data_IF_621418169305
#
_entry.id   IF_621418169305
#
_cell.length_a   1.000
_cell.length_b   1.000
_cell.length_c   1.000
_cell.angle_alpha   90.00
_cell.angle_beta   90.00
_cell.angle_gamma   90.00
#
_symmetry.space_group_name_H-M   'P 1'
#
loop_
_entity.id
_entity.type
_entity.pdbx_description
1 polymer ?
#
# COMPACT_ATOMS: atom_id res chain seq x y z
N UNK A 1 55.68 20.80 -25.82
CA UNK A 1 55.26 20.03 -24.22
C UNK A 1 53.06 20.45 -24.59
N UNK A 2 52.45 19.87 -25.43
CA UNK A 2 51.26 20.05 -25.95
C UNK A 2 50.67 19.19 -24.27
N UNK A 3 49.90 20.27 -23.22
CA UNK A 3 49.06 20.09 -22.70
C UNK A 3 47.45 19.24 -23.14
N UNK A 4 47.63 18.13 -23.44
CA UNK A 4 46.32 17.68 -23.75
C UNK A 4 45.40 18.14 -22.94
N UNK A 5 44.65 18.59 -24.19
CA UNK A 5 42.93 18.44 -23.67
C UNK A 5 42.01 17.42 -22.91
N UNK A 6 42.27 17.10 -21.94
CA UNK A 6 42.13 15.79 -21.27
C UNK A 6 41.36 15.91 -19.61
N UNK A 7 42.04 17.17 -19.37
CA UNK A 7 41.90 17.45 -17.43
C UNK A 7 40.06 18.46 -17.79
N UNK A 8 39.69 18.21 -16.80
CA UNK A 8 38.31 19.06 -16.83
C UNK A 8 37.88 18.80 -15.30
N UNK A 9 36.92 19.68 -14.88
CA UNK A 9 36.41 19.89 -13.88
C UNK A 9 34.98 19.22 -13.58
N UNK A 10 34.35 18.38 -12.93
CA UNK A 10 32.90 17.59 -12.57
C UNK A 10 32.17 18.71 -12.08
N UNK A 11 31.60 19.13 -13.34
CA UNK A 11 30.05 20.48 -13.25
C UNK A 11 29.61 19.83 -12.10
N UNK A 12 28.89 18.50 -11.56
CA UNK A 12 27.97 17.75 -10.39
C UNK A 12 28.60 16.44 -10.07
N UNK A 13 27.85 16.18 -9.19
CA UNK A 13 28.58 14.85 -8.49
C UNK A 13 27.87 13.93 -9.81
N UNK A 14 28.68 12.97 -10.09
CA UNK A 14 28.65 12.25 -11.31
C UNK A 14 28.78 10.50 -10.42
N UNK A 15 27.73 9.69 -11.29
CA UNK A 15 27.90 8.39 -11.05
C UNK A 15 28.99 7.75 -11.02
N UNK A 16 30.36 7.18 -10.27
CA UNK A 16 31.48 6.47 -10.37
C UNK A 16 31.67 5.32 -9.71
N UNK A 17 32.63 4.19 -10.08
CA UNK A 17 33.11 3.01 -9.54
C UNK A 17 34.33 3.12 -9.64
N UNK A 18 35.67 2.26 -8.80
CA UNK A 18 36.86 1.71 -8.73
C UNK A 18 36.86 1.17 -10.64
N UNK A 19 38.37 1.20 -11.28
CA UNK A 19 38.32 0.35 -12.45
C UNK A 19 39.69 -0.64 -12.05
N UNK A 20 39.18 -2.01 -12.33
CA UNK A 20 40.40 -2.59 -11.35
C UNK A 20 41.08 -3.07 -12.91
N UNK A 21 42.37 -3.61 -12.67
CA UNK A 21 43.06 -4.80 -13.80
C UNK A 21 44.19 -3.51 -14.41
N UNK A 22 43.77 -2.38 -13.98
CA UNK A 22 45.04 -1.25 -14.41
C UNK A 22 46.71 -1.31 -13.75
N UNK A 23 46.82 -2.80 -13.80
CA UNK A 23 48.29 -2.66 -13.57
C UNK A 23 49.20 -2.98 -14.95
N UNK A 24 48.90 -2.88 -15.86
CA UNK A 24 49.50 -2.65 -17.22
C UNK A 24 49.37 -0.87 -17.62
N UNK A 25 49.12 -0.15 -17.21
CA UNK A 25 48.67 1.48 -17.33
C UNK A 25 49.80 1.61 -15.95
N UNK A 26 50.75 1.82 -16.57
CA UNK A 26 51.90 2.70 -15.48
C UNK A 26 52.12 4.74 -15.19
N UNK A 27 52.43 4.46 -14.28
CA UNK A 27 51.96 5.99 -13.78
C UNK A 27 53.35 6.19 -13.96
N UNK A 28 54.17 6.20 -14.95
CA UNK A 28 55.79 5.95 -15.23
C UNK A 28 56.49 5.50 -14.26
N UNK A 29 57.90 5.14 -14.31
CA UNK A 29 59.42 4.85 -13.31
C UNK A 29 59.23 5.42 -11.95
N UNK A 30 58.57 4.62 -10.96
CA UNK A 30 59.12 5.63 -9.18
C UNK A 30 57.84 6.58 -9.35
N UNK A 31 56.77 6.26 -10.21
CA UNK A 31 55.74 7.47 -9.54
C UNK A 31 54.61 7.19 -9.11
N UNK A 32 53.90 7.79 -8.44
CA UNK A 32 52.30 6.85 -7.75
C UNK A 32 51.17 8.02 -8.80
N UNK A 33 50.01 7.47 -8.94
CA UNK A 33 48.85 7.24 -9.45
C UNK A 33 48.03 8.84 -9.52
N UNK A 34 48.70 9.29 -7.65
CA UNK A 34 48.01 10.40 -6.93
C UNK A 34 49.63 11.57 -7.72
N UNK A 35 50.76 11.25 -7.42
CA UNK A 35 51.49 12.20 -8.32
C UNK A 35 51.72 12.54 -9.75
N UNK A 36 51.13 12.03 -10.18
CA UNK A 36 50.61 12.05 -11.92
C UNK A 36 49.20 12.97 -12.02
N UNK A 37 48.55 12.47 -11.15
CA UNK A 37 47.30 13.67 -11.23
C UNK A 37 47.66 14.79 -10.53
N UNK A 38 48.31 14.85 -9.67
CA UNK A 38 49.05 16.37 -9.22
C UNK A 38 49.69 17.00 -10.18
N UNK A 39 50.63 16.77 -10.93
CA UNK A 39 51.44 16.84 -12.29
C UNK A 39 50.91 17.81 -13.05
N UNK A 40 49.79 16.91 -13.60
CA UNK A 40 48.84 17.24 -14.64
C UNK A 40 48.22 18.05 -14.52
N UNK A 41 47.09 18.38 -13.59
CA UNK A 41 45.98 19.02 -13.00
C UNK A 41 46.67 20.08 -12.38
N UNK A 42 47.75 20.39 -11.94
CA UNK A 42 48.45 21.39 -11.27
C UNK A 42 48.00 21.91 -9.73
N UNK A 43 47.36 20.79 -9.18
CA UNK A 43 46.64 20.58 -8.04
C UNK A 43 47.26 19.64 -6.95
N UNK A 44 46.79 20.60 -5.61
CA UNK A 44 47.12 19.34 -4.43
C UNK A 44 46.05 18.53 -4.63
N UNK A 45 46.25 17.32 -3.90
CA UNK A 45 45.21 16.44 -3.53
C UNK A 45 44.54 16.88 -1.75
N UNK A 46 43.63 17.16 -1.94
CA UNK A 46 42.51 17.23 -0.79
C UNK A 46 41.69 16.12 -0.38
N UNK A 47 40.54 16.53 0.06
CA UNK A 47 39.75 15.52 0.51
C UNK A 47 39.42 14.13 -0.93
N UNK A 48 39.41 13.05 -0.35
CA UNK A 48 38.91 11.90 -1.84
C UNK A 48 37.69 12.53 -2.52
N UNK A 49 38.17 12.45 -3.56
CA UNK A 49 37.04 12.53 -4.94
C UNK A 49 35.50 11.71 -4.34
N UNK A 50 35.08 10.79 -3.63
CA UNK A 50 33.91 9.80 -3.48
C UNK A 50 33.02 11.16 -2.40
N UNK A 51 31.92 11.58 -3.04
CA UNK A 51 31.13 12.19 -2.52
C UNK A 51 30.92 12.00 -0.59
N UNK A 52 30.61 10.89 -0.76
CA UNK A 52 30.52 10.45 0.49
C UNK A 52 31.45 9.55 1.61
N UNK A 53 33.00 10.10 1.18
CA UNK A 53 33.91 10.21 1.65
C UNK A 53 35.00 11.33 2.23
N UNK A 54 35.05 11.29 3.35
CA UNK A 54 35.87 12.45 4.15
C UNK A 54 37.01 12.18 4.12
N UNK A 55 38.26 11.29 3.98
CA UNK A 55 39.34 10.92 4.17
C UNK A 55 40.16 11.69 2.81
N UNK A 56 41.38 12.01 3.47
CA UNK A 56 42.12 12.65 2.57
C UNK A 56 42.51 11.88 1.65
N UNK A 57 42.56 12.40 0.29
CA UNK A 57 42.99 11.64 -1.26
C UNK A 57 44.88 11.43 -0.79
N UNK A 58 45.27 9.76 -0.87
CA UNK A 58 46.48 9.50 -0.86
C UNK A 58 46.89 8.49 -1.70
N UNK A 59 46.17 8.37 -3.10
CA UNK A 59 46.74 6.99 -3.93
C UNK A 59 46.32 7.84 -5.45
N UNK A 60 45.33 8.15 -5.73
CA UNK A 60 44.57 8.51 -6.86
C UNK A 60 44.33 6.56 -7.39
N UNK A 61 43.43 7.05 -8.40
CA UNK A 61 43.00 5.65 -9.25
C UNK A 61 41.98 5.85 -9.45
N UNK A 62 42.22 5.02 -10.63
CA UNK A 62 41.03 4.61 -11.96
C UNK A 62 39.90 4.63 -11.66
N UNK A 63 38.56 5.33 -12.06
CA UNK A 63 37.05 5.66 -11.89
C UNK A 63 36.69 5.70 -13.25
N UNK A 64 35.52 4.69 -13.49
CA UNK A 64 34.63 4.81 -14.35
C UNK A 64 33.81 5.89 -14.36
N UNK A 65 33.53 6.82 -14.77
CA UNK A 65 32.40 7.78 -14.36
C UNK A 65 31.50 7.14 -15.90
N UNK A 66 30.38 7.59 -15.05
CA UNK A 66 29.15 7.04 -16.26
C UNK A 66 29.15 8.37 -17.11
N UNK A 67 28.53 7.42 -18.62
CA UNK A 67 28.46 7.85 -19.63
C UNK A 67 29.97 8.97 -20.40
N UNK A 68 31.23 8.93 -19.54
CA UNK A 68 32.71 9.01 -19.80
C UNK A 68 33.85 8.47 -20.30
N UNK A 69 33.75 7.09 -19.29
CA UNK A 69 34.94 5.74 -19.14
C UNK A 69 35.50 6.24 -18.29
N UNK A 70 36.70 5.76 -18.07
CA UNK A 70 37.58 5.68 -17.58
C UNK A 70 38.48 6.93 -17.20
N UNK A 71 38.87 7.47 -15.63
CA UNK A 71 39.33 8.73 -15.68
C UNK A 71 40.48 8.40 -14.57
N UNK A 72 41.29 9.47 -13.87
CA UNK A 72 42.34 9.65 -12.78
C UNK A 72 41.67 10.39 -12.10
N UNK A 73 41.44 10.28 -10.49
CA UNK A 73 40.96 11.18 -9.92
C UNK A 73 41.58 10.82 -8.36
N UNK A 74 41.90 11.45 -7.68
CA UNK A 74 42.42 12.07 -6.13
C UNK A 74 41.54 10.93 -4.85
N UNK A 75 41.50 10.00 -4.77
CA UNK A 75 40.99 9.01 -4.02
C UNK A 75 41.78 8.61 -2.95
N UNK A 76 40.86 8.23 -1.93
CA UNK A 76 42.01 7.51 -0.72
C UNK A 76 42.46 6.50 -0.57
N UNK A 77 43.19 5.46 0.21
CA UNK A 77 43.48 3.94 0.35
C UNK A 77 42.46 3.47 0.55
N UNK A 78 41.76 3.72 1.19
CA UNK A 78 40.18 3.05 1.79
C UNK A 78 39.22 3.00 0.72
N UNK A 79 39.03 3.81 0.13
CA UNK A 79 38.10 3.89 -1.57
C UNK A 79 38.71 3.61 -2.30
N UNK A 80 40.29 3.10 -2.37
CA UNK A 80 41.13 2.54 -3.54
C UNK A 80 40.85 1.37 -3.23
N UNK A 81 40.44 0.75 -2.20
CA UNK A 81 40.89 -1.02 -1.99
C UNK A 81 39.92 -1.80 -2.80
N UNK A 82 40.27 -2.88 -3.05
CA UNK A 82 39.95 -3.77 -4.17
C UNK A 82 38.43 -4.76 -3.48
N UNK A 83 38.09 -4.63 -2.27
CA UNK A 83 37.47 -5.63 -1.58
C UNK A 83 36.32 -4.23 -1.06
N UNK A 84 36.48 -2.90 -1.32
CA UNK A 84 35.34 -1.95 -1.13
C UNK A 84 34.13 -1.90 -1.98
N UNK A 85 33.35 -2.88 -1.88
CA UNK A 85 32.01 -2.70 -1.96
C UNK A 85 31.21 -1.48 -2.88
N UNK A 86 31.63 -0.87 -1.47
CA UNK A 86 31.02 0.43 -1.70
C UNK A 86 31.28 1.20 -3.15
N UNK A 87 32.22 0.66 -4.05
CA UNK A 87 33.60 1.98 -4.63
C UNK A 87 33.05 0.62 -5.89
N UNK A 88 32.27 -0.29 -6.07
CA UNK A 88 31.95 -1.06 -7.23
C UNK A 88 31.09 -0.95 -8.32
N UNK A 89 30.94 -1.33 -9.58
CA UNK A 89 29.87 -0.81 -10.65
C UNK A 89 28.69 -1.14 -10.06
N UNK A 90 27.51 -0.36 -9.74
CA UNK A 90 26.07 -0.16 -9.79
C UNK A 90 26.15 -0.48 -7.99
N UNK A 91 27.39 0.18 -7.28
CA UNK A 91 27.20 0.39 -5.78
C UNK A 91 26.41 2.07 -5.51
N UNK A 92 25.96 2.62 -6.26
CA UNK A 92 25.52 3.63 -6.34
C UNK A 92 26.44 4.87 -6.14
N UNK A 93 27.70 4.34 -5.96
CA UNK A 93 28.84 5.57 -5.68
C UNK A 93 28.86 6.98 -6.93
N UNK A 94 29.03 8.11 -5.95
CA UNK A 94 29.72 9.36 -6.36
C UNK A 94 30.74 9.99 -6.25
N UNK A 95 31.31 10.35 -7.68
CA UNK A 95 32.55 11.41 -7.63
C UNK A 95 31.72 12.96 -7.00
N UNK A 96 31.99 13.85 -6.38
CA UNK A 96 32.30 14.93 -6.16
C UNK A 96 32.23 16.28 -7.40
N UNK A 97 30.95 17.02 -7.23
CA UNK A 97 31.14 18.37 -8.11
C UNK A 97 32.36 18.92 -7.52
N UNK A 98 33.51 19.24 -8.67
CA UNK A 98 34.44 20.72 -8.55
C UNK A 98 35.57 19.62 -8.21
N UNK A 99 35.73 18.19 -8.27
CA UNK A 99 36.40 16.92 -8.73
C UNK A 99 37.52 17.33 -9.91
N UNK A 100 38.61 17.64 -10.21
CA UNK A 100 39.56 17.74 -11.47
C UNK A 100 39.53 16.15 -11.34
N UNK A 101 39.85 16.06 -12.80
CA UNK A 101 40.21 14.20 -13.21
C UNK A 101 40.61 14.76 -14.72
N UNK A 102 41.27 13.71 -15.26
CA UNK A 102 41.62 13.69 -16.06
C UNK A 102 41.50 12.31 -17.00
N UNK A 103 41.01 12.50 -18.37
CA UNK A 103 40.72 11.29 -19.15
C UNK A 103 41.92 10.03 -19.35
N UNK A 104 41.55 9.06 -19.38
CA UNK A 104 42.79 7.72 -19.58
C UNK A 104 42.18 6.75 -20.42
N UNK A 105 42.79 6.24 -20.91
CA UNK A 105 42.57 5.55 -22.32
C UNK A 105 42.11 3.90 -21.58
N UNK A 106 41.35 3.55 -22.02
CA UNK A 106 40.36 1.93 -21.59
C UNK A 106 41.31 0.53 -21.98
N UNK A 107 42.09 0.64 -21.31
CA UNK A 107 42.76 -1.07 -22.11
C UNK A 107 42.13 -2.19 -21.32
N UNK A 108 42.79 -3.20 -22.65
CA UNK A 108 42.16 -4.61 -22.57
C UNK A 108 42.37 -5.09 -20.83
N UNK A 109 43.05 -4.91 -20.36
CA UNK A 109 43.25 -5.20 -18.90
C UNK A 109 42.24 -4.74 -18.02
N UNK A 110 41.80 -3.53 -18.07
CA UNK A 110 40.79 -3.06 -17.31
C UNK A 110 39.45 -4.01 -17.83
N UNK A 111 39.14 -4.21 -18.84
CA UNK A 111 37.99 -4.55 -19.65
C UNK A 111 38.45 -6.34 -19.43
N UNK A 112 38.70 -6.76 -18.81
CA UNK A 112 38.92 -7.95 -19.29
C UNK A 112 39.43 -8.69 -17.40
N UNK A 113 39.52 -7.10 -16.90
CA UNK A 113 39.66 -7.14 -15.22
C UNK A 113 38.06 -8.01 -14.74
N UNK A 114 38.51 -8.82 -13.76
CA UNK A 114 36.82 -8.83 -12.95
C UNK A 114 36.63 -7.87 -12.09
N UNK A 115 35.82 -7.65 -12.80
CA UNK A 115 35.06 -6.29 -12.00
C UNK A 115 33.92 -6.91 -11.48
N UNK A 116 34.30 -6.62 -9.77
CA UNK A 116 32.87 -6.82 -9.12
C UNK A 116 31.83 -6.14 -9.64
N UNK A 117 30.87 -6.78 -10.27
CA UNK A 117 29.36 -6.12 -10.16
C UNK A 117 28.84 -5.82 -8.58
N UNK A 118 28.32 -4.69 -8.43
CA UNK A 118 28.38 -4.80 -6.58
C UNK A 118 27.08 -5.91 -6.49
N UNK A 119 26.95 -7.19 -5.68
CA UNK A 119 26.45 -7.99 -5.74
C UNK A 119 24.81 -6.81 -5.69
N UNK A 120 24.23 -6.86 -6.67
CA UNK A 120 23.01 -6.37 -6.86
C UNK A 120 22.19 -6.69 -5.39
N UNK A 121 21.32 -5.47 -4.97
CA UNK A 121 20.91 -5.73 -3.27
C UNK A 121 19.34 -4.94 -3.87
N UNK A 122 18.60 -5.53 -2.79
CA UNK A 122 17.30 -5.09 -3.25
C UNK A 122 16.88 -3.43 -2.62
N UNK A 123 16.50 -2.59 -3.39
CA UNK A 123 16.22 -1.34 -3.03
C UNK A 123 15.44 -1.35 -1.19
N UNK A 124 14.24 -2.33 -1.11
CA UNK A 124 13.76 -1.86 0.23
C UNK A 124 13.99 -3.02 0.94
N UNK A 125 14.76 -4.17 0.91
CA UNK A 125 15.20 -5.11 2.41
C UNK A 125 16.62 -5.34 2.46
N UNK A 126 17.15 -4.90 1.31
CA UNK A 126 18.77 -5.33 1.01
C UNK A 126 19.44 -6.69 0.59
N UNK A 127 18.20 -7.47 0.49
CA UNK A 127 18.32 -8.79 0.42
C UNK A 127 18.98 -8.83 -0.96
N UNK A 128 20.61 -9.69 -1.26
CA UNK A 128 21.09 -10.40 -2.46
C UNK A 128 20.05 -10.96 -3.29
N UNK A 129 20.24 -10.29 -4.45
CA UNK A 129 19.32 -10.12 -6.04
C UNK A 129 20.32 -10.54 -6.86
N UNK A 130 21.61 -11.55 -6.51
CA UNK A 130 22.29 -11.56 -7.68
C UNK A 130 21.99 -13.06 -9.01
N UNK A 131 20.83 -13.39 -8.06
CA UNK A 131 20.23 -14.46 -8.85
C UNK A 131 18.84 -13.76 -10.00
N UNK A 132 18.46 -12.92 -10.16
CA UNK A 132 17.68 -12.49 -10.69
C UNK A 132 18.16 -11.06 -11.74
N UNK A 133 17.39 -11.51 -13.01
CA UNK A 133 17.95 -10.15 -14.01
C UNK A 133 18.43 -9.12 -13.92
N UNK A 134 19.42 -8.56 -14.22
CA UNK A 134 19.70 -7.25 -13.72
C UNK A 134 19.13 -6.31 -14.32
N UNK A 135 17.69 -6.45 -14.53
CA UNK A 135 16.42 -5.27 -14.89
C UNK A 135 16.28 -5.52 -13.90
N UNK A 136 16.05 -6.09 -12.36
CA UNK A 136 15.51 -6.06 -11.23
C UNK A 136 16.20 -4.90 -10.32
N UNK A 137 15.71 -4.70 -9.95
CA UNK A 137 15.92 -3.59 -8.49
C UNK A 137 14.82 -3.93 -7.30
N UNK A 138 14.04 -4.82 -7.22
CA UNK A 138 13.84 -5.68 -5.73
C UNK A 138 13.59 -7.04 -5.77
N UNK A 139 13.95 -8.05 -4.74
CA UNK A 139 13.68 -9.03 -4.65
C UNK A 139 11.78 -9.60 -4.56
N UNK A 140 12.08 -10.80 -5.10
CA UNK A 140 10.90 -11.22 -5.21
C UNK A 140 10.03 -11.23 -4.10
N UNK A 141 10.55 -11.23 -2.85
CA UNK A 141 9.03 -10.76 -1.98
C UNK A 141 8.43 -9.28 -1.75
N UNK A 142 9.78 -8.25 -2.27
CA UNK A 142 9.36 -6.71 -2.35
C UNK A 142 8.53 -6.91 -3.59
N UNK A 143 8.43 -7.28 -4.83
CA UNK A 143 7.80 -6.93 -5.92
C UNK A 143 6.39 -7.44 -5.29
N UNK A 144 6.21 -8.84 -4.96
CA UNK A 144 4.89 -9.43 -4.49
C UNK A 144 3.84 -8.78 -3.63
N UNK A 145 5.01 -7.92 -2.42
CA UNK A 145 3.88 -6.98 -1.53
C UNK A 145 3.85 -5.52 -2.40
N UNK A 146 4.71 -5.36 -3.22
CA UNK A 146 4.51 -4.55 -3.98
C UNK A 146 3.13 -4.51 -5.09
N UNK A 147 3.01 -5.41 -5.63
CA UNK A 147 2.35 -5.93 -6.99
C UNK A 147 0.91 -6.11 -6.60
N UNK A 148 0.73 -6.60 -4.79
CA UNK A 148 -0.35 -6.03 -4.58
C UNK A 148 -0.98 -4.65 -3.42
N UNK A 149 -1.23 -3.80 -4.58
CA UNK A 149 -1.57 -2.38 -3.76
C UNK A 149 -2.84 -2.68 -2.81
N UNK A 150 -3.27 -3.71 -2.80
CA UNK A 150 -4.82 -4.27 -2.11
C UNK A 150 -4.76 -5.15 -0.99
N UNK A 151 -3.36 -5.82 -1.36
CA UNK A 151 -2.64 -6.76 0.13
C UNK A 151 -2.81 -5.95 1.18
N UNK A 152 -4.30 -6.46 1.81
CA UNK A 152 -4.82 -5.88 3.10
C UNK A 152 -3.96 -6.98 4.23
N UNK A 153 -2.77 -6.19 5.42
CA UNK A 153 -2.29 -7.44 6.15
C UNK A 153 -3.38 -7.17 7.78
N UNK A 154 -3.55 -8.11 8.11
CA UNK A 154 -3.50 -8.12 9.53
C UNK A 154 -2.97 -7.20 10.69
N UNK A 155 -3.35 -6.54 11.32
CA UNK A 155 -2.70 -5.34 12.24
C UNK A 155 -1.89 -6.07 13.36
N UNK A 156 -2.67 -7.10 13.57
CA UNK A 156 -1.91 -7.72 14.64
C UNK A 156 -0.83 -8.80 14.55
N UNK A 157 -0.85 -9.62 13.66
CA UNK A 157 0.46 -10.71 13.02
C UNK A 157 0.42 -10.43 11.52
N UNK A 158 0.19 -9.48 10.91
CA UNK A 158 0.83 -9.22 9.67
C UNK A 158 0.27 -10.30 8.52
N UNK A 159 -0.61 -11.60 9.26
CA UNK A 159 -1.26 -12.48 8.19
C UNK A 159 -2.01 -11.91 6.88
N UNK A 160 -2.11 -11.78 5.89
CA UNK A 160 -2.77 -12.04 4.95
C UNK A 160 -4.72 -11.65 5.16
N UNK A 161 -5.37 -10.92 4.53
CA UNK A 161 -7.02 -10.40 5.16
C UNK A 161 -7.63 -9.97 3.82
N UNK A 162 -6.22 -10.01 2.58
CA UNK A 162 -6.94 -9.50 1.65
C UNK A 162 -8.36 -10.20 0.63
N UNK A 163 -8.69 -11.25 1.15
CA UNK A 163 -10.06 -11.76 0.70
C UNK A 163 -10.63 -11.78 1.74
N UNK A 164 -10.79 -10.60 2.56
CA UNK A 164 -12.13 -10.10 3.81
C UNK A 164 -12.49 -9.15 3.09
N UNK A 165 -13.58 -8.61 3.53
CA UNK A 165 -14.02 -6.99 3.33
C UNK A 165 -13.28 -5.99 3.55
N UNK A 166 -13.20 -5.15 2.93
CA UNK A 166 -12.48 -3.63 3.51
C UNK A 166 -12.73 -2.75 4.96
N UNK A 167 -13.49 -3.21 5.37
CA UNK A 167 -13.44 -2.99 6.31
C UNK A 167 -13.14 -3.97 7.93
N UNK A 168 -12.57 -4.90 7.42
CA UNK A 168 -11.57 -5.92 8.39
C UNK A 168 -10.29 -5.36 8.40
N UNK A 169 -9.58 -5.25 9.71
CA UNK A 169 -7.91 -4.34 10.18
C UNK A 169 -7.42 -6.02 11.09
N UNK A 170 -7.73 -6.99 11.02
CA UNK A 170 -7.51 -8.33 11.91
C UNK A 170 -8.11 -9.37 11.52
N UNK A 171 -7.11 -10.71 11.42
CA UNK A 171 -7.49 -11.85 11.19
C UNK A 171 -8.62 -12.30 11.79
N UNK A 172 -9.53 -13.64 11.53
CA UNK A 172 -10.09 -14.09 12.63
C UNK A 172 -9.39 -14.69 13.97
N UNK A 173 -8.18 -15.24 13.58
CA UNK A 173 -7.52 -15.78 14.68
C UNK A 173 -7.17 -14.50 15.58
N UNK A 174 -6.41 -13.20 15.87
CA UNK A 174 -6.69 -12.08 16.49
C UNK A 174 -7.51 -11.78 16.79
N UNK A 175 -9.09 -11.35 16.43
CA UNK A 175 -10.35 -11.45 16.55
C UNK A 175 -10.61 -11.96 17.55
N UNK A 176 -10.82 -13.48 17.44
CA UNK A 176 -11.00 -14.58 18.71
C UNK A 176 -10.01 -14.25 19.78
N UNK A 177 -9.07 -14.32 19.50
CA UNK A 177 -8.39 -14.08 20.90
C UNK A 177 -8.56 -12.43 21.41
N UNK A 178 -9.02 -11.49 20.92
CA UNK A 178 -9.41 -10.73 21.80
C UNK A 178 -10.74 -10.56 22.19
N UNK A 179 -11.29 -11.47 21.88
CA UNK A 179 -12.97 -11.77 22.78
C UNK A 179 -12.79 -12.81 23.42
N UNK A 180 -11.80 -14.15 23.76
CA UNK A 180 -11.90 -15.29 25.22
C UNK A 180 -11.37 -14.42 26.20
N UNK A 181 -10.79 -13.33 26.02
CA UNK A 181 -10.84 -12.67 26.72
C UNK A 181 -11.97 -11.41 27.49
N UNK A 182 -12.90 -11.57 27.62
CA UNK A 182 -13.96 -10.51 27.84
C UNK A 182 -13.81 -9.93 29.32
N UNK A 183 -13.53 -8.53 29.26
CA UNK A 183 -13.57 -7.90 30.48
C UNK A 183 -15.12 -8.39 31.81
N UNK A 184 -14.79 -9.17 32.77
CA UNK A 184 -16.18 -9.12 33.28
C UNK A 184 -16.82 -7.29 33.67
N UNK A 185 -17.30 -7.18 32.88
CA UNK A 185 -18.78 -6.49 33.19
C UNK A 185 -19.74 -6.78 33.01
N UNK A 186 -20.05 -7.41 34.58
CA UNK A 186 -21.83 -7.97 34.84
C UNK A 186 -23.07 -6.74 33.96
N UNK A 187 -23.53 -7.83 33.05
CA UNK A 187 -24.58 -6.92 32.47
C UNK A 187 -25.78 -6.80 33.24
N UNK A 188 -25.82 -5.15 33.57
CA UNK A 188 -26.54 -4.38 34.11
C UNK A 188 -28.33 -5.06 34.11
N UNK A 189 -28.36 -5.63 35.77
CA UNK A 189 -29.50 -5.89 36.15
C UNK A 189 -30.50 -5.27 35.61
N UNK A 190 -30.99 -5.23 34.58
CA UNK A 190 -32.62 -4.79 34.58
C UNK A 190 -34.04 -5.47 35.24
N UNK A 191 -34.73 -4.54 36.45
CA UNK A 191 -35.53 -5.14 37.23
C UNK A 191 -36.58 -4.08 36.54
N UNK A 192 -37.96 -4.65 37.02
CA UNK A 192 -39.31 -4.03 36.94
C UNK A 192 -39.16 -3.44 38.00
N UNK A 193 -39.73 -2.04 37.68
CA UNK A 193 -39.46 -1.34 38.95
C UNK A 193 -40.52 -1.88 39.49
N UNK A 194 -42.01 -2.05 39.59
CA UNK A 194 -42.80 -2.19 40.66
C UNK A 194 -42.20 -3.34 40.77
N UNK A 195 -41.95 -4.64 40.48
CA UNK A 195 -42.11 -5.92 41.02
C UNK A 195 -40.89 -6.37 40.88
N UNK A 196 -39.58 -5.90 40.87
CA UNK A 196 -38.05 -6.58 40.87
C UNK A 196 -38.02 -7.75 40.13
N UNK A 197 -39.11 -8.18 39.04
CA UNK A 197 -38.33 -9.46 38.33
C UNK A 197 -37.66 -9.03 37.54
N UNK A 198 -36.91 -9.99 36.47
CA UNK A 198 -36.14 -9.52 35.75
C UNK A 198 -36.66 -9.16 34.16
N UNK A 199 -36.12 -8.13 33.81
CA UNK A 199 -37.08 -7.80 32.61
C UNK A 199 -35.51 -7.51 31.04
N UNK A 200 -34.43 -8.08 31.27
CA UNK A 200 -33.58 -8.23 30.55
C UNK A 200 -33.77 -8.82 29.34
N UNK A 201 -35.54 -9.42 29.20
CA UNK A 201 -35.33 -9.89 27.45
C UNK A 201 -36.40 -8.66 26.73
N UNK A 202 -36.94 -7.75 27.54
CA UNK A 202 -37.53 -6.23 26.92
C UNK A 202 -36.59 -5.12 26.48
N UNK A 203 -37.19 -4.80 25.37
CA UNK A 203 -36.55 -3.55 25.15
C UNK A 203 -36.00 -2.23 25.64
N UNK A 204 -35.10 -1.71 25.70
CA UNK A 204 -34.37 -0.34 26.23
C UNK A 204 -35.31 0.18 27.13
N UNK A 205 -36.44 0.73 25.98
CA UNK A 205 -37.70 1.54 26.90
C UNK A 205 -38.48 1.17 27.46
N UNK A 206 -38.36 -0.39 28.19
CA UNK A 206 -39.50 -0.76 29.11
C UNK A 206 -38.80 -1.06 29.97
N UNK A 207 -39.92 -0.01 31.47
CA UNK A 207 -39.32 0.08 32.84
C UNK A 207 -40.21 -0.52 33.80
N UNK A 208 -41.53 -1.57 33.24
CA UNK A 208 -42.23 -2.37 33.96
C UNK A 208 -42.15 -4.00 33.02
N UNK A 209 -42.89 -4.80 33.77
CA UNK A 209 -43.19 -6.23 33.43
C UNK A 209 -44.40 -6.16 32.80
N UNK A 210 -44.56 -6.94 32.09
CA UNK A 210 -45.70 -6.86 31.44
C UNK A 210 -47.11 -7.32 32.18
N UNK A 211 -46.79 -8.08 33.92
CA UNK A 211 -48.08 -7.90 34.62
C UNK A 211 -48.24 -6.84 35.03
N UNK A 212 -47.37 -6.25 35.33
CA UNK A 212 -47.27 -4.88 35.84
C UNK A 212 -47.69 -3.33 34.97
N UNK A 213 -47.59 -3.64 34.21
CA UNK A 213 -48.07 -2.85 33.01
C UNK A 213 -49.30 -3.29 32.25
N UNK A 214 -50.08 -4.66 32.42
CA UNK A 214 -51.59 -4.65 32.55
C UNK A 214 -52.28 -4.16 33.84
N UNK A 215 -51.47 -4.12 34.94
CA UNK A 215 -52.53 -3.63 36.50
C UNK A 215 -52.14 -2.25 36.50
N UNK A 216 -51.45 -1.88 35.47
CA UNK A 216 -51.44 -0.12 35.69
C UNK A 216 -52.76 0.44 34.05
N UNK A 217 -52.80 -0.49 33.41
CA UNK A 217 -53.93 -0.23 32.17
C UNK A 217 -55.40 -0.40 32.76
N UNK A 218 -55.32 -1.61 33.36
CA UNK A 218 -56.56 -1.31 34.48
C UNK A 218 -57.40 -0.32 35.38
N UNK A 219 -55.99 0.15 36.08
CA UNK A 219 -56.25 1.41 36.86
C UNK A 219 -56.28 2.71 36.52
N UNK A 220 -56.52 2.76 35.02
CA UNK A 220 -56.53 4.22 34.38
C UNK A 220 -58.02 3.80 33.69
N UNK A 221 -58.37 2.74 33.71
CA UNK A 221 -59.78 2.77 33.19
C UNK A 221 -61.05 2.71 33.95
N UNK A 222 -60.63 2.47 34.90
CA UNK A 222 -61.40 2.52 36.32
C UNK A 222 -61.48 3.94 37.49
N UNK A 223 -60.67 5.00 36.89
CA UNK A 223 -60.68 6.19 37.73
C UNK A 223 -61.48 7.56 37.03
N UNK A 224 -62.25 6.88 36.06
CA UNK A 224 -62.90 7.72 34.97
C UNK A 224 -64.41 7.92 34.96
N UNK A 225 -64.77 6.95 35.95
CA UNK A 225 -66.78 6.83 35.98
C UNK A 225 -67.14 7.78 37.32
N UNK A 226 -66.78 8.55 37.70
CA UNK A 226 -67.26 9.62 38.79
C UNK A 226 -66.56 11.15 38.54
N UNK A 227 -67.17 11.20 37.25
CA UNK A 227 -67.38 13.11 36.98
C UNK A 227 -68.24 12.80 35.73
N UNK A 228 -69.85 12.86 35.90
CA UNK A 228 -70.59 13.46 35.43
C UNK A 228 -70.17 14.40 34.63
N UNK A 229 -70.85 13.92 32.53
CA UNK A 229 -70.74 14.99 31.55
C UNK A 229 -70.45 14.46 30.12
N UNK A 230 -71.80 14.01 30.04
CA UNK A 230 -72.65 13.79 28.40
C UNK A 230 -71.98 12.52 27.62
N UNK A 231 -73.00 12.09 26.37
CA UNK A 231 -72.51 11.21 25.61
C UNK A 231 -71.90 12.56 24.60
N UNK A 232 -70.14 12.04 23.97
CA UNK A 232 -70.16 12.52 23.17
C UNK A 232 -69.82 10.82 22.12
N UNK A 233 -70.81 10.98 21.00
CA UNK A 233 -70.86 10.07 19.84
C UNK A 233 -69.38 10.24 19.28
N UNK A 234 -68.22 9.87 19.43
CA UNK A 234 -67.29 9.52 18.99
C UNK A 234 -67.13 9.10 17.47
N UNK A 235 -67.78 9.22 16.46
CA UNK A 235 -68.18 9.43 15.49
C UNK A 235 -66.79 9.24 14.66
N UNK A 236 -65.54 7.94 15.10
CA UNK A 236 -64.72 8.30 14.15
C UNK A 236 -64.32 7.27 13.44
N UNK A 237 -65.61 7.36 12.02
CA UNK A 237 -65.23 6.87 10.60
C UNK A 237 -63.84 6.95 10.29
N UNK A 238 -62.67 6.10 10.21
CA UNK A 238 -61.53 6.38 10.37
C UNK A 238 -61.79 6.20 8.51
N UNK A 239 -61.08 7.16 8.34
CA UNK A 239 -61.07 7.45 6.24
C UNK A 239 -60.59 6.12 5.64
N UNK A 240 -60.73 5.24 5.16
CA UNK A 240 -60.03 4.15 4.86
C UNK A 240 -58.87 4.65 3.68
N UNK A 241 -57.72 3.82 4.26
CA UNK A 241 -56.67 4.39 3.66
C UNK A 241 -55.89 3.38 2.42
N UNK A 242 -56.09 3.82 1.31
CA UNK A 242 -55.60 2.92 0.31
C UNK A 242 -54.25 2.62 -0.31
N UNK A 243 -53.23 1.61 -0.67
CA UNK A 243 -51.84 2.11 -1.20
C UNK A 243 -52.13 2.61 -2.36
N UNK A 244 -50.65 3.42 -2.38
CA UNK A 244 -50.88 4.24 -3.83
C UNK A 244 -50.70 3.72 -4.98
N UNK A 245 -50.04 2.17 -5.01
CA UNK A 245 -49.45 1.78 -6.15
C UNK A 245 -50.56 0.68 -6.99
N UNK A 246 -51.17 -0.15 -5.79
CA UNK A 246 -51.87 -0.82 -5.48
C UNK A 246 -53.70 -0.93 -5.39
N UNK A 247 -53.48 0.19 -4.60
CA UNK A 247 -55.01 0.47 -4.37
C UNK A 247 -55.28 -0.81 -3.06
N UNK A 248 -55.08 -1.48 -2.40
CA UNK A 248 -55.18 -2.26 -1.71
C UNK A 248 -55.50 -1.52 -0.19
N UNK A 249 -56.12 -2.00 0.88
CA UNK A 249 -56.38 -1.59 2.14
C UNK A 249 -55.09 -1.23 3.05
N UNK A 250 -54.83 -0.28 3.45
CA UNK A 250 -54.43 0.18 4.74
C UNK A 250 -54.09 1.13 5.79
N UNK A 251 -55.27 0.63 6.09
CA UNK A 251 -56.07 1.36 7.03
C UNK A 251 -55.98 1.15 8.66
N UNK A 252 -55.12 0.16 8.48
CA UNK A 252 -54.38 -0.42 10.29
C UNK A 252 -52.92 -0.38 10.29
N UNK A 253 -52.42 0.47 9.22
CA UNK A 253 -50.91 0.72 9.03
C UNK A 253 -50.85 2.36 9.78
N UNK A 254 -49.51 2.53 10.00
CA UNK A 254 -49.34 4.07 10.51
C UNK A 254 -49.10 4.98 9.58
N UNK A 255 -49.56 6.23 10.01
CA UNK A 255 -50.34 7.34 8.93
C UNK A 255 -48.88 7.18 8.09
N UNK A 256 -47.59 7.42 8.54
CA UNK A 256 -46.27 7.59 8.01
C UNK A 256 -46.12 6.15 6.91
N UNK A 257 -47.35 5.22 6.53
CA UNK A 257 -46.68 4.22 5.24
C UNK A 257 -47.85 4.88 4.58
N UNK A 258 -47.52 5.25 2.95
CA UNK A 258 -48.03 5.41 2.19
C UNK A 258 -48.43 3.96 0.78
N UNK A 259 -48.01 2.48 1.71
CA UNK A 259 -47.49 1.69 0.04
C UNK A 259 -47.81 0.49 1.28
N UNK A 260 -48.64 -0.68 0.37
CA UNK A 260 -48.14 -1.61 1.09
C UNK A 260 -46.82 -2.52 0.86
N UNK A 261 -46.92 -3.37 2.00
CA UNK A 261 -45.51 -4.16 2.43
C UNK A 261 -45.73 -5.03 0.59
N UNK A 262 -46.14 -5.90 -0.43
CA UNK A 262 -46.14 -6.13 -1.48
C UNK A 262 -45.34 -5.27 -2.52
N UNK A 263 -46.03 -3.62 -2.62
CA UNK A 263 -45.19 -2.70 -3.57
C UNK A 263 -44.21 -2.21 -3.20
N UNK A 264 -43.85 -2.35 -1.54
CA UNK A 264 -42.58 -1.75 -0.65
C UNK A 264 -41.89 -2.51 -1.29
N UNK A 265 -42.11 -3.95 -1.06
CA UNK A 265 -40.89 -5.04 -1.15
C UNK A 265 -40.11 -5.03 -2.69
N UNK A 266 -41.47 -4.92 -3.99
CA UNK A 266 -41.60 -4.79 -5.60
C UNK A 266 -40.47 -3.43 -5.93
N UNK A 267 -40.34 -2.44 -5.38
CA UNK A 267 -39.73 -1.17 -5.37
C UNK A 267 -38.30 -1.44 -4.60
N UNK A 268 -37.84 -2.07 -3.42
CA UNK A 268 -37.02 -2.71 -3.20
C UNK A 268 -36.17 -3.67 -3.91
N UNK A 269 -36.49 -4.21 -4.94
CA UNK A 269 -35.51 -5.27 -5.77
C UNK A 269 -35.58 -4.63 -7.08
N UNK A 270 -33.78 -4.14 -7.21
CA UNK A 270 -33.09 -3.94 -8.10
C UNK A 270 -32.97 -5.27 -8.58
N UNK A 271 -32.69 -5.47 -10.23
CA UNK A 271 -33.60 -6.20 -11.28
C UNK A 271 -31.96 -6.08 -12.27
N UNK A 272 -31.12 -6.94 -12.78
CA UNK A 272 -30.41 -6.97 -13.78
C UNK A 272 -31.25 -7.00 -15.22
N UNK A 273 -30.34 -5.82 -15.54
CA UNK A 273 -30.80 -5.70 -17.25
C UNK A 273 -30.93 -6.48 -18.06
N UNK A 274 -30.20 -7.46 -18.36
CA UNK A 274 -29.81 -8.08 -18.88
C UNK A 274 -30.79 -9.64 -18.76
N UNK A 275 -30.96 -10.25 -17.27
CA UNK A 275 -31.37 -11.39 -16.75
C UNK A 275 -32.46 -11.59 -16.36
N UNK A 276 -32.70 -9.97 -15.63
CA UNK A 276 -33.97 -9.99 -14.89
C UNK A 276 -33.19 -10.63 -13.34
N UNK A 277 -32.08 -11.37 -12.81
CA UNK A 277 -31.68 -11.25 -11.31
C UNK A 277 -32.19 -10.57 -10.15
N UNK A 278 -31.85 -10.80 -9.43
CA UNK A 278 -32.03 -9.97 -7.97
C UNK A 278 -30.28 -9.89 -8.05
N UNK A 279 -30.29 -7.90 -8.15
CA UNK A 279 -29.14 -7.18 -7.76
C UNK A 279 -29.43 -6.28 -6.60
N UNK A 280 -30.37 -6.52 -5.61
CA UNK A 280 -30.54 -5.81 -4.35
C UNK A 280 -29.32 -6.20 -3.48
N UNK A 281 -28.60 -6.68 -3.57
CA UNK A 281 -27.22 -6.72 -2.74
C UNK A 281 -26.00 -6.05 -3.08
N UNK A 282 -25.75 -5.48 -4.22
CA UNK A 282 -24.90 -4.82 -5.10
C UNK A 282 -25.16 -3.50 -4.64
N UNK A 283 -24.04 -2.66 -5.05
CA UNK A 283 -24.22 -1.41 -4.82
C UNK A 283 -25.20 -0.61 -5.73
N UNK A 284 -25.47 0.36 -5.57
CA UNK A 284 -26.74 1.21 -6.02
C UNK A 284 -26.44 1.69 -7.73
N UNK A 285 -24.79 1.75 -7.86
CA UNK A 285 -24.85 1.86 -9.09
C UNK A 285 -24.43 1.10 -9.88
N UNK A 286 -24.52 -0.60 -9.59
CA UNK A 286 -24.37 -1.27 -10.60
C UNK A 286 -26.42 -1.63 -11.61
N UNK A 287 -26.20 -1.84 -12.74
CA UNK A 287 -27.57 -1.99 -13.43
C UNK A 287 -27.62 -3.35 -13.64
N UNK A 288 -25.83 -4.24 -13.60
CA UNK A 288 -25.71 -5.66 -14.18
C UNK A 288 -25.93 -6.60 -13.19
N UNK A 289 -25.86 -8.29 -13.63
CA UNK A 289 -25.60 -8.58 -12.54
C UNK A 289 -23.86 -9.03 -12.92
N UNK A 290 -23.45 -9.76 -11.72
CA UNK A 290 -21.82 -10.00 -11.88
C UNK A 290 -21.50 -10.91 -13.10
N UNK A 291 -22.83 -12.18 -13.48
CA UNK A 291 -22.36 -13.31 -14.85
C UNK A 291 -22.44 -12.72 -15.87
N UNK A 292 -23.43 -11.18 -16.10
CA UNK A 292 -23.72 -10.70 -17.34
C UNK A 292 -22.43 -9.48 -17.68
N UNK A 293 -21.68 -8.93 -16.38
CA UNK A 293 -20.45 -8.61 -16.10
C UNK A 293 -19.25 -9.48 -16.69
N UNK A 294 -19.42 -10.41 -16.35
CA UNK A 294 -18.02 -11.07 -17.06
C UNK A 294 -18.13 -11.80 -18.16
N UNK A 295 -19.55 -12.05 -19.15
CA UNK A 295 -19.89 -12.51 -19.92
C UNK A 295 -19.66 -11.37 -21.08
N UNK A 296 -19.23 -9.83 -20.67
CA UNK A 296 -19.12 -8.84 -21.80
C UNK A 296 -17.52 -8.09 -21.88
N UNK A 297 -16.92 -9.09 -21.25
CA UNK A 297 -15.44 -8.64 -20.87
C UNK A 297 -15.12 -9.22 -22.60
N UNK A 298 -14.20 -8.16 -23.15
CA UNK A 298 -13.53 -9.19 -24.52
C UNK A 298 -12.59 -9.66 -23.79
N UNK A 299 -12.37 -11.10 -24.78
CA UNK A 299 -10.86 -11.72 -24.21
C UNK A 299 -10.33 -10.93 -24.85
N UNK A 300 -9.22 -10.21 -23.97
CA UNK A 300 -7.49 -9.54 -24.21
C UNK A 300 -7.04 -10.98 -25.13
N UNK A 301 -6.62 -10.57 -26.25
CA UNK A 301 -6.15 -11.75 -26.36
C UNK A 301 -4.67 -11.63 -26.19
N UNK A 302 -3.89 -12.65 -25.86
CA UNK A 302 -2.26 -12.98 -25.56
C UNK A 302 -1.61 -12.89 -26.72
N UNK A 303 -1.03 -12.05 -27.21
CA UNK A 303 -0.29 -11.75 -28.40
C UNK A 303 1.33 -12.20 -27.58
N UNK A 304 1.79 -13.05 -27.77
CA UNK A 304 2.89 -13.62 -27.94
C UNK A 304 3.52 -12.91 -29.22
N UNK A 305 4.44 -12.44 -29.12
CA UNK A 305 5.29 -12.19 -30.45
C UNK A 305 6.90 -12.81 -30.23
N UNK A 306 6.78 -13.95 -31.06
CA UNK A 306 7.85 -14.75 -31.50
C UNK A 306 8.69 -13.56 -32.67
N UNK A 307 10.13 -13.25 -31.95
CA UNK A 307 10.75 -12.50 -32.49
C UNK A 307 11.64 -13.77 -33.30
N UNK A 308 11.14 -13.73 -34.46
CA UNK A 308 12.86 -15.08 -35.24
C UNK A 308 13.16 -13.90 -36.13
N UNK A 309 14.59 -14.00 -36.63
CA UNK A 309 15.38 -13.19 -37.07
C UNK A 309 16.30 -12.35 -36.72
N UNK A 310 17.86 -13.00 -36.73
CA UNK A 310 18.99 -12.31 -37.79
C UNK A 310 19.89 -13.19 -37.87
N UNK A 311 20.63 -13.93 -39.26
CA UNK A 311 21.43 -14.33 -39.36
C UNK A 311 22.53 -12.62 -40.00
#
# INVERSE_FOLDING_TARGET
>A
MELSNNVYTLPHDMKAWNVDGSASDKAGYNRSWISVWEETTGKMPGRCSYSDCHNHATVGGHVWIARSGVHLAPICTSCNHPQNVQRMQGANAFLRAGTWIFKKDYTNDMAQAPRNLAIPVCDICGQDISQLPSSYTLCSDCIRAAQDPFSRCCQDCQQDISERPDHHVQCLSCYRKQWQSPPQREPPSRRCQDCQIDILDRPDHHVQCLRCYRKSQKRRTRQDWTTDSGPVQNDRRRKQRNCRDCGNDITDRPTSHTQCWMCFQSTTTRRCEVCQDDISDRPENHVVCLQCYRSKQPRRFNTSIQDEYFF
#
